data_IF_790574905397
#
_entry.id   IF_790574905397
#
_cell.length_a   1.000
_cell.length_b   1.000
_cell.length_c   1.000
_cell.angle_alpha   90.00
_cell.angle_beta   90.00
_cell.angle_gamma   90.00
#
_symmetry.space_group_name_H-M   'P 1'
#
loop_
_entity.id
_entity.type
_entity.pdbx_description
1 polymer ?
#
# COMPACT_ATOMS: atom_id res chain seq x y z
N UNK A 1 1.04 -4.31 20.66
CA UNK A 1 0.57 -2.65 19.41
C UNK A 1 2.36 -3.10 18.18
N UNK A 2 3.53 -3.21 18.81
CA UNK A 2 4.67 -3.18 17.47
C UNK A 2 4.43 -4.26 16.85
N UNK A 3 4.32 -5.40 17.46
CA UNK A 3 4.17 -6.86 17.15
C UNK A 3 3.01 -6.95 15.83
N UNK A 4 1.62 -6.21 16.02
CA UNK A 4 0.69 -5.76 15.48
C UNK A 4 0.66 -5.77 14.30
N UNK A 5 1.79 -4.35 14.40
CA UNK A 5 1.67 -3.35 12.96
C UNK A 5 2.77 -3.94 12.31
N UNK A 6 4.00 -4.59 12.68
CA UNK A 6 4.73 -5.27 12.09
C UNK A 6 3.60 -6.94 10.81
N UNK A 7 3.15 -7.20 12.24
CA UNK A 7 2.45 -8.24 10.94
C UNK A 7 1.11 -7.53 10.15
N UNK A 8 0.18 -6.07 10.62
CA UNK A 8 -0.26 -5.87 9.54
C UNK A 8 0.23 -5.28 7.98
N UNK A 9 1.83 -5.02 8.44
CA UNK A 9 2.53 -4.45 7.16
C UNK A 9 3.00 -5.66 6.07
N UNK A 10 3.54 -6.73 7.15
CA UNK A 10 3.71 -7.81 5.95
C UNK A 10 2.23 -8.79 5.70
N UNK A 11 1.36 -8.73 6.01
CA UNK A 11 0.20 -9.29 4.86
C UNK A 11 0.33 -7.61 3.82
N UNK A 12 0.21 -7.19 4.32
CA UNK A 12 0.14 -5.51 3.24
C UNK A 12 1.02 -5.66 1.75
N UNK A 13 2.02 -5.95 1.96
CA UNK A 13 2.87 -6.18 1.80
C UNK A 13 2.84 -7.67 0.84
N UNK A 14 2.46 -8.66 1.63
CA UNK A 14 1.84 -10.30 0.83
C UNK A 14 0.93 -9.96 0.18
N UNK A 15 -0.46 -9.15 -0.06
CA UNK A 15 -1.75 -8.91 -0.40
C UNK A 15 -1.12 -8.01 -1.69
N UNK A 16 -0.40 -7.04 -1.53
CA UNK A 16 -0.18 -5.83 -2.80
C UNK A 16 0.71 -6.98 -3.66
N UNK A 17 1.86 -7.86 -3.45
CA UNK A 17 2.37 -8.72 -4.20
C UNK A 17 1.29 -9.34 -5.10
N UNK A 18 0.79 -10.48 -4.50
CA UNK A 18 -0.27 -10.98 -4.77
C UNK A 18 -1.55 -9.91 -6.04
N UNK A 19 -1.91 -8.92 -5.80
CA UNK A 19 -2.57 -7.55 -6.57
C UNK A 19 -1.30 -7.73 -7.70
N UNK A 20 -0.19 -6.98 -7.65
CA UNK A 20 0.59 -6.17 -8.53
C UNK A 20 0.86 -7.79 -9.77
N UNK A 21 0.79 -9.64 -9.09
CA UNK A 21 1.29 -10.13 -10.18
C UNK A 21 -0.13 -10.64 -10.99
N UNK A 22 -1.54 -10.39 -10.44
CA UNK A 22 -2.76 -10.61 -10.97
C UNK A 22 -2.37 -9.45 -12.29
N UNK A 23 -2.38 -8.10 -11.85
CA UNK A 23 -2.15 -6.47 -12.89
C UNK A 23 -1.10 -7.02 -14.19
N UNK A 24 -0.08 -7.67 -13.76
CA UNK A 24 1.36 -8.48 -14.73
C UNK A 24 0.41 -8.86 -16.07
N UNK A 25 -0.78 -9.30 -15.76
CA UNK A 25 -1.78 -9.96 -17.26
C UNK A 25 -2.14 -9.48 -18.09
N UNK A 26 -2.10 -7.69 -17.26
CA UNK A 26 -2.95 -6.84 -18.20
C UNK A 26 -1.90 -6.55 -19.57
N UNK A 27 -2.42 -6.07 -20.43
CA UNK A 27 -1.59 -5.19 -21.73
C UNK A 27 -1.45 -3.60 -20.89
N UNK A 28 -0.43 -3.59 -21.81
CA UNK A 28 -0.27 -1.95 -21.44
C UNK A 28 -1.47 -0.60 -21.68
N UNK A 29 -2.54 -1.03 -22.24
CA UNK A 29 -3.21 -0.42 -22.96
C UNK A 29 -4.55 -0.20 -21.72
N UNK A 30 -4.55 -1.77 -21.40
CA UNK A 30 -5.82 -1.97 -19.88
C UNK A 30 -5.21 -1.49 -18.56
N UNK A 31 -3.57 -1.30 -18.22
CA UNK A 31 -3.27 -0.91 -17.39
C UNK A 31 -3.56 0.59 -16.88
N UNK A 32 -3.53 1.24 -18.06
CA UNK A 32 -3.78 3.07 -18.41
C UNK A 32 -5.22 3.37 -18.52
N UNK A 33 -6.12 2.56 -19.28
CA UNK A 33 -7.24 2.83 -19.38
C UNK A 33 -8.27 2.30 -18.22
N UNK A 34 -8.90 3.57 -18.45
CA UNK A 34 -10.33 3.47 -17.67
C UNK A 34 -11.29 2.47 -17.29
N UNK A 35 -11.72 1.05 -16.94
CA UNK A 35 -11.97 0.19 -17.38
C UNK A 35 -14.01 0.35 -17.34
N UNK A 36 -14.05 1.54 -16.80
CA UNK A 36 -15.51 1.77 -16.99
C UNK A 36 -15.43 3.51 -17.11
N UNK A 37 -16.13 4.18 -17.88
CA UNK A 37 -16.30 5.30 -18.15
C UNK A 37 -16.78 6.46 -16.54
N UNK A 38 -15.53 6.71 -16.22
CA UNK A 38 -15.69 7.83 -15.28
C UNK A 38 -14.82 7.06 -13.61
N UNK A 39 -14.23 5.85 -13.81
CA UNK A 39 -13.65 5.17 -12.86
C UNK A 39 -11.96 5.18 -13.51
N UNK A 40 -11.08 5.81 -11.95
CA UNK A 40 -9.76 6.01 -12.97
C UNK A 40 -9.45 4.21 -12.92
N UNK A 41 -7.77 4.64 -13.83
CA UNK A 41 -7.54 3.34 -14.47
C UNK A 41 -6.90 2.20 -13.21
N UNK A 42 -6.31 1.00 -13.54
CA UNK A 42 -5.72 0.17 -12.72
C UNK A 42 -4.27 0.80 -11.95
N UNK A 43 -3.37 1.60 -12.71
CA UNK A 43 -2.29 2.36 -12.50
C UNK A 43 -2.90 3.91 -11.70
N UNK A 44 -4.08 4.21 -11.51
CA UNK A 44 -4.49 5.50 -11.05
C UNK A 44 -4.35 4.41 -9.79
N UNK A 45 -5.05 4.21 -9.28
CA UNK A 45 -5.48 3.00 -8.52
C UNK A 45 -3.99 2.70 -7.41
N UNK A 46 -2.98 2.02 -8.18
CA UNK A 46 -1.98 0.97 -7.10
C UNK A 46 -1.06 2.67 -7.21
N UNK A 47 -1.06 3.23 -7.88
CA UNK A 47 -0.12 4.84 -7.87
C UNK A 47 -0.30 5.50 -6.27
N UNK A 48 -1.84 5.37 -6.45
CA UNK A 48 -2.61 6.22 -5.12
C UNK A 48 -2.33 5.25 -3.46
N UNK A 49 -2.13 3.87 -3.93
CA UNK A 49 -1.85 2.99 -2.63
C UNK A 49 -0.20 3.34 -2.56
N UNK A 50 0.22 3.51 -3.21
CA UNK A 50 1.63 3.48 -3.05
C UNK A 50 2.32 5.02 -2.63
N UNK A 51 1.71 5.66 -3.08
CA UNK A 51 1.73 7.93 -2.92
C UNK A 51 1.51 7.96 -1.23
N UNK A 52 0.36 6.89 -1.02
CA UNK A 52 -0.09 7.14 0.38
C UNK A 52 0.84 6.36 1.74
N UNK A 53 0.88 5.57 1.06
CA UNK A 53 2.02 4.49 1.78
C UNK A 53 3.47 4.92 1.93
N UNK A 54 4.21 5.44 1.12
CA UNK A 54 5.34 6.30 0.87
C UNK A 54 5.08 7.92 1.60
N UNK A 55 4.18 8.48 1.54
CA UNK A 55 3.86 9.34 1.97
C UNK A 55 4.25 9.34 3.89
N UNK A 56 3.12 8.63 4.33
CA UNK A 56 3.18 8.74 5.58
C UNK A 56 4.33 7.84 6.46
N UNK A 57 4.79 7.20 5.69
CA UNK A 57 6.56 6.50 6.08
C UNK A 57 7.43 7.51 5.97
N UNK A 58 7.31 8.25 4.93
CA UNK A 58 8.33 9.31 4.81
C UNK A 58 8.25 10.35 6.54
N UNK A 59 6.90 10.92 6.42
CA UNK A 59 6.85 11.37 7.33
C UNK A 59 6.79 10.59 8.70
N UNK A 60 7.01 9.43 8.77
CA UNK A 60 7.27 9.02 9.86
C UNK A 60 8.81 8.57 10.66
N UNK A 61 9.29 8.84 9.26
CA UNK A 61 10.81 9.04 9.34
C UNK A 61 11.85 10.27 9.83
N UNK A 62 10.73 11.43 9.73
CA UNK A 62 11.43 12.86 9.39
C UNK A 62 11.93 13.30 7.96
N UNK A 63 11.47 12.61 6.96
CA UNK A 63 12.47 12.87 5.33
C UNK A 63 11.35 13.94 5.20
N UNK A 64 11.91 14.89 4.94
CA UNK A 64 11.87 16.41 4.26
C UNK A 64 11.28 16.28 2.44
N UNK A 65 12.37 14.91 1.75
CA UNK A 65 12.04 15.04 0.46
C UNK A 65 10.74 14.55 0.09
N UNK A 66 9.89 15.64 -0.38
CA UNK A 66 8.90 15.22 -1.42
C UNK A 66 9.21 14.93 -2.80
N UNK A 67 9.95 14.56 -3.11
CA UNK A 67 10.38 13.39 -4.45
C UNK A 67 9.91 12.50 -4.45
N UNK A 68 8.14 12.13 -4.18
CA UNK A 68 7.84 11.32 -4.52
C UNK A 68 7.17 10.96 -6.39
N UNK A 69 7.92 9.84 -6.71
CA UNK A 69 7.27 9.49 -8.27
C UNK A 69 5.81 10.00 -8.49
N UNK A 70 5.60 10.78 -9.48
CA UNK A 70 4.13 10.60 -10.17
C UNK A 70 3.54 9.62 -10.85
N UNK A 71 2.40 9.38 -10.68
CA UNK A 71 1.81 8.71 -11.97
C UNK A 71 2.34 7.93 -12.87
N UNK A 72 3.21 9.41 -13.65
CA UNK A 72 3.39 9.44 -15.01
C UNK A 72 4.70 8.23 -14.88
N UNK A 73 5.35 8.48 -13.49
CA UNK A 73 6.53 7.98 -13.79
C UNK A 73 6.35 6.41 -13.77
N UNK A 74 5.03 5.50 -13.18
CA UNK A 74 4.43 4.33 -12.92
C UNK A 74 4.09 3.16 -14.51
N UNK A 75 5.11 3.75 -15.65
CA UNK A 75 4.85 3.43 -17.26
C UNK A 75 4.45 1.91 -16.82
N UNK A 76 4.73 0.70 -15.80
CA UNK A 76 4.23 -0.57 -15.60
C UNK A 76 3.89 -0.77 -14.21
N UNK A 77 3.09 -1.88 -14.23
CA UNK A 77 3.15 -2.45 -13.07
C UNK A 77 4.32 -3.04 -12.16
N UNK A 78 5.49 -3.19 -12.78
CA UNK A 78 6.95 -3.24 -12.29
C UNK A 78 7.42 -1.77 -11.82
N UNK A 79 7.08 -0.91 -12.44
CA UNK A 79 7.41 0.26 -11.70
C UNK A 79 6.46 0.84 -10.82
N UNK A 80 5.50 0.40 -10.11
CA UNK A 80 4.70 0.40 -8.87
C UNK A 80 4.79 -0.52 -8.61
N UNK A 81 5.32 -1.63 -8.24
CA UNK A 81 6.17 -2.71 -7.76
C UNK A 81 7.23 -2.15 -7.35
N UNK A 82 8.10 -1.92 -7.72
CA UNK A 82 9.56 -1.25 -7.09
C UNK A 82 8.93 0.17 -5.93
N UNK A 83 8.02 0.97 -6.75
CA UNK A 83 7.97 1.97 -5.55
C UNK A 83 7.24 0.99 -4.57
N UNK A 84 6.40 0.43 -4.33
CA UNK A 84 6.01 -0.07 -3.26
C UNK A 84 6.85 -1.00 -2.03
N UNK A 85 8.14 -1.24 -2.71
CA UNK A 85 9.14 -1.87 -2.17
C UNK A 85 10.04 -1.48 -1.36
N UNK A 86 10.10 -0.25 -2.14
CA UNK A 86 10.78 0.84 -1.38
C UNK A 86 10.42 1.50 -0.17
N UNK A 87 8.81 1.67 -0.28
CA UNK A 87 8.16 2.09 1.11
C UNK A 87 8.11 1.01 2.19
N UNK A 88 7.93 -0.60 1.88
CA UNK A 88 8.26 -1.46 2.52
C UNK A 88 9.77 -1.71 3.29
N UNK A 89 10.78 -1.42 2.55
CA UNK A 89 12.26 -1.29 2.90
C UNK A 89 12.23 0.00 3.63
N UNK A 90 12.10 0.95 3.71
CA UNK A 90 11.94 1.89 4.40
C UNK A 90 10.75 1.45 6.15
N UNK A 91 9.72 0.93 5.77
CA UNK A 91 8.99 0.39 6.86
C UNK A 91 10.40 -0.29 7.99
N UNK A 92 11.44 -1.24 7.47
CA UNK A 92 11.76 -1.93 7.97
C UNK A 92 12.96 -1.23 8.52
N UNK A 93 13.39 -0.15 8.16
CA UNK A 93 14.25 0.45 8.57
C UNK A 93 13.69 1.10 10.03
N UNK A 94 12.57 1.55 9.81
CA UNK A 94 11.87 2.69 10.67
C UNK A 94 11.49 1.59 11.96
N UNK A 95 11.12 0.46 11.76
CA UNK A 95 10.56 -0.40 12.71
C UNK A 95 11.55 -0.85 13.96
N UNK A 96 12.71 -0.88 14.14
CA UNK A 96 13.73 -0.64 15.24
C UNK A 96 13.05 0.33 16.05
N UNK A 97 12.88 1.73 15.52
CA UNK A 97 12.24 2.66 16.27
C UNK A 97 11.37 2.93 16.66
N UNK A 98 10.40 2.11 16.37
CA UNK A 98 8.79 2.36 16.67
C UNK A 98 8.26 1.43 18.28
N UNK A 99 9.20 2.47 18.97
CA UNK A 99 8.58 1.81 20.43
C UNK A 99 7.38 2.33 20.73
N UNK A 100 6.64 1.93 22.06
CA UNK A 100 5.64 1.83 22.45
C UNK A 100 5.05 3.59 22.49
N UNK A 101 6.26 4.68 23.53
CA UNK A 101 6.44 5.61 23.75
C UNK A 101 6.19 6.60 21.82
N UNK A 102 6.81 6.09 20.71
CA UNK A 102 7.06 6.94 20.03
C UNK A 102 6.14 6.46 19.26
N UNK A 103 5.24 5.11 19.18
CA UNK A 103 3.97 4.61 18.55
C UNK A 103 2.64 5.84 18.97
N UNK A 104 2.60 6.75 20.36
CA UNK A 104 2.05 7.26 21.08
C UNK A 104 2.07 9.02 20.95
N UNK A 105 2.96 8.89 20.50
CA UNK A 105 3.58 10.52 20.28
C UNK A 105 2.89 10.78 19.37
N UNK A 106 2.19 11.88 19.67
CA UNK A 106 1.21 12.53 18.61
C UNK A 106 2.04 13.64 17.48
N UNK A 107 1.96 13.57 16.10
CA UNK A 107 2.64 14.36 15.08
C UNK A 107 1.51 15.14 14.53
N UNK A 108 2.12 15.97 14.13
CA UNK A 108 1.24 17.41 12.97
C UNK A 108 1.94 16.88 11.65
N UNK A 109 0.72 16.50 10.94
CA UNK A 109 0.54 16.49 9.34
C UNK A 109 0.05 17.46 8.65
N UNK A 110 0.77 18.36 7.69
CA UNK A 110 0.64 19.56 6.69
C UNK A 110 0.65 18.93 5.64
N UNK A 111 -0.60 18.67 4.99
CA UNK A 111 -0.39 18.46 3.45
C UNK A 111 -1.75 19.07 2.72
N UNK A 112 -1.25 19.66 1.49
CA UNK A 112 -2.82 19.99 0.73
C UNK A 112 -3.28 21.24 1.24
N UNK A 113 -2.55 22.31 2.29
CA UNK A 113 -3.24 23.05 2.97
C UNK A 113 -4.11 22.71 4.53
N UNK A 114 -4.11 21.58 4.42
CA UNK A 114 -4.99 21.00 5.89
C UNK A 114 -3.77 19.91 6.75
N UNK A 115 -4.44 20.44 7.83
CA UNK A 115 -3.71 20.37 9.18
C UNK A 115 -4.23 19.08 9.73
N UNK A 116 -3.43 17.89 10.00
CA UNK A 116 -4.13 16.82 11.06
C UNK A 116 -2.82 16.52 12.07
N UNK A 117 -3.65 15.66 12.82
CA UNK A 117 -2.37 15.89 14.43
C UNK A 117 -2.78 14.13 14.34
N UNK A 118 -2.15 13.29 14.70
CA UNK A 118 -2.42 11.88 14.81
C UNK A 118 -1.31 11.42 15.49
N UNK A 119 -1.39 10.38 16.08
CA UNK A 119 -0.29 9.53 16.59
C UNK A 119 0.23 8.04 15.18
N UNK A 120 1.52 7.88 15.58
CA UNK A 120 2.36 7.13 14.79
C UNK A 120 1.77 5.81 14.29
N UNK A 121 0.90 5.46 15.37
CA UNK A 121 -0.11 3.85 15.32
C UNK A 121 -1.00 3.94 14.59
N UNK A 122 -1.68 5.15 14.27
CA UNK A 122 -2.97 5.34 13.71
C UNK A 122 -2.69 5.56 12.08
N UNK A 123 -1.40 6.18 11.85
CA UNK A 123 -0.91 6.46 10.37
C UNK A 123 -0.30 5.47 10.15
N UNK A 124 0.02 4.01 10.57
CA UNK A 124 0.23 3.01 10.26
C UNK A 124 -0.52 2.06 9.77
N UNK A 125 -1.70 1.85 10.99
CA UNK A 125 -3.23 1.09 10.54
C UNK A 125 -3.92 1.51 9.61
N UNK A 126 -3.87 3.12 9.50
CA UNK A 126 -4.17 3.90 7.77
C UNK A 126 -3.67 3.29 6.69
N UNK A 127 -2.40 3.38 6.92
CA UNK A 127 -1.81 2.73 5.59
C UNK A 127 -2.29 1.41 5.12
N UNK A 128 -2.14 0.70 5.82
CA UNK A 128 -2.70 -0.88 5.78
C UNK A 128 -4.47 -0.77 5.02
N UNK A 129 -4.89 -0.46 6.27
CA UNK A 129 -6.37 0.15 5.58
C UNK A 129 -6.88 0.47 4.81
N UNK A 130 -6.34 1.27 4.17
CA UNK A 130 -6.29 2.35 2.95
C UNK A 130 -5.92 1.47 2.16
N UNK A 131 -4.96 0.10 2.12
CA UNK A 131 -4.19 -0.27 0.89
C UNK A 131 -5.07 -1.03 0.51
N UNK A 132 -6.03 -1.85 1.20
CA UNK A 132 -7.22 -3.13 1.51
C UNK A 132 -8.26 -2.50 0.59
N UNK A 133 -8.59 -0.93 1.20
CA UNK A 133 -10.08 -0.47 0.40
C UNK A 133 -9.43 -0.44 -1.06
N UNK A 134 -8.27 0.34 -1.61
CA UNK A 134 -8.05 0.17 -3.18
C UNK A 134 -7.90 -1.19 -3.63
N UNK A 135 -6.92 -2.05 -2.88
CA UNK A 135 -7.17 -3.29 -3.37
C UNK A 135 -8.42 -4.05 -3.88
N UNK A 136 -9.43 -3.72 -3.17
CA UNK A 136 -10.82 -4.25 -3.29
C UNK A 136 -10.74 -3.33 -4.65
N UNK A 137 -10.66 -2.14 -4.97
CA UNK A 137 -11.03 -1.27 -6.55
C UNK A 137 -10.16 -1.73 -7.44
N UNK A 138 -8.88 -2.51 -7.33
CA UNK A 138 -8.29 -3.18 -8.38
C UNK A 138 -9.01 -4.36 -8.63
N UNK A 139 -9.08 -4.85 -7.89
CA UNK A 139 -9.49 -6.07 -8.17
C UNK A 139 -10.98 -6.23 -8.70
N UNK A 140 -11.58 -5.02 -8.52
CA UNK A 140 -12.98 -5.31 -9.15
C UNK A 140 -12.78 -4.52 -10.96
N UNK A 141 -11.59 -3.79 -11.04
CA UNK A 141 -10.87 -3.47 -12.46
C UNK A 141 -10.50 -4.22 -13.68
N UNK A 142 -9.46 -5.43 -12.66
CA UNK A 142 -9.29 -6.90 -12.98
C UNK A 142 -10.10 -7.48 -13.75
N UNK A 143 -11.60 -7.50 -12.80
CA UNK A 143 -13.08 -8.23 -13.46
C UNK A 143 -13.79 -8.20 -14.66
N UNK A 144 -12.82 -6.57 -14.76
CA UNK A 144 -13.66 -5.69 -15.77
C UNK A 144 -12.60 -6.25 -17.17
N UNK A 145 -11.59 -6.79 -17.26
CA UNK A 145 -10.25 -7.30 -18.02
C UNK A 145 -10.36 -8.70 -18.22
N UNK A 146 -11.41 -9.11 -17.73
CA UNK A 146 -11.66 -10.67 -17.41
C UNK A 146 -10.69 -11.40 -16.77
N UNK A 147 -9.62 -10.84 -15.86
CA UNK A 147 -8.74 -11.44 -15.14
C UNK A 147 -9.19 -11.41 -14.17
N UNK A 148 -8.93 -12.92 -13.16
CA UNK A 148 -9.59 -12.83 -12.01
C UNK A 148 -8.35 -12.77 -11.15
N UNK A 149 -9.25 -11.45 -9.92
CA UNK A 149 -7.99 -11.66 -8.68
C UNK A 149 -8.16 -12.36 -7.65
N UNK A 150 -6.46 -12.04 -7.51
CA UNK A 150 -6.31 -12.93 -5.89
C UNK A 150 -7.33 -12.47 -4.81
N UNK A 151 -7.62 -13.60 -3.92
CA UNK A 151 -7.72 -13.96 -2.63
C UNK A 151 -6.49 -13.03 -1.66
N UNK A 152 -6.92 -12.11 -0.95
CA UNK A 152 -5.82 -11.17 0.22
C UNK A 152 -6.76 -11.18 1.59
N UNK A 153 -7.80 -11.62 1.88
CA UNK A 153 -8.18 -11.35 3.29
C UNK A 153 -7.04 -12.09 4.52
N UNK A 154 -7.02 -10.49 4.94
CA UNK A 154 -6.16 -11.32 6.24
C UNK A 154 -6.21 -12.30 6.54
N UNK A 155 -7.17 -13.26 6.68
CA UNK A 155 -7.29 -14.56 7.33
C UNK A 155 -6.63 -15.75 6.52
N UNK A 156 -6.75 -15.59 5.35
CA UNK A 156 -6.14 -16.54 4.58
C UNK A 156 -4.81 -16.25 4.38
N UNK A 157 -3.89 -14.84 4.76
CA UNK A 157 -2.37 -14.86 5.45
C UNK A 157 -2.13 -15.33 6.09
N UNK A 158 -3.53 -15.28 7.70
CA UNK A 158 -2.73 -15.84 8.64
C UNK A 158 -2.56 -17.31 8.70
N UNK A 159 -3.41 -18.01 8.07
CA UNK A 159 -3.77 -19.55 8.11
C UNK A 159 -2.38 -19.89 6.93
N UNK A 160 -1.65 -19.38 5.97
CA UNK A 160 -0.64 -19.76 5.65
C UNK A 160 0.48 -19.13 6.19
N UNK A 161 0.57 -18.84 7.48
CA UNK A 161 1.41 -18.35 8.42
C UNK A 161 1.77 -18.93 9.56
N UNK A 162 0.74 -20.29 9.75
CA UNK A 162 0.51 -21.14 10.63
C UNK A 162 0.87 -22.58 10.31
N UNK A 163 1.79 -23.10 10.62
CA UNK A 163 2.22 -24.62 10.07
C UNK A 163 0.59 -25.81 10.40
N UNK A 164 0.73 -26.10 8.95
CA UNK A 164 -0.34 -27.27 8.73
C UNK A 164 -0.02 -28.63 9.41
N UNK A 165 -0.54 -28.77 10.67
CA UNK A 165 -0.08 -30.54 10.95
C UNK A 165 -0.78 -31.21 10.10
N UNK A 166 -0.13 -31.98 9.15
CA UNK A 166 0.14 -33.15 8.44
C UNK A 166 -1.42 -33.93 8.81
#
# INVERSE_FOLDING_TARGET
>A
MQDDVVALFAYDRWANTKVLDACRKLTAEQYVAEPVPGWSSVRSTIYHIALVTEFHLRTLAGDPDDSIPTEADLATVDDAARLLERAYRRFEELRPTLTPERLNTVLTLRRLGRTATLPPWAMLRHIVNHSSYHRGQVAAKLKRFGIEPPATDFFIWVIEQIPQEA
#
